data_IF_326154325930
#
_entry.id   IF_326154325930
#
_cell.length_a   1.000
_cell.length_b   1.000
_cell.length_c   1.000
_cell.angle_alpha   90.00
_cell.angle_beta   90.00
_cell.angle_gamma   90.00
#
_symmetry.space_group_name_H-M   'P 1'
#
loop_
_entity.id
_entity.type
_entity.pdbx_description
1 polymer ?
#
# COMPACT_ATOMS: atom_id res chain seq x y z
N UNK A 1 5.07 5.22 4.91
CA UNK A 1 5.05 3.79 5.21
C UNK A 1 2.90 3.46 5.77
N UNK A 2 2.37 2.94 4.65
CA UNK A 2 1.26 2.57 4.86
C UNK A 2 0.71 0.73 5.39
N UNK A 3 -0.04 0.66 6.22
CA UNK A 3 -0.37 -0.82 6.50
C UNK A 3 -2.01 -0.82 6.59
N UNK A 4 -2.26 -2.05 6.08
CA UNK A 4 -3.91 -1.77 6.25
C UNK A 4 -4.41 -2.27 7.39
N UNK A 5 -5.60 -1.85 7.72
CA UNK A 5 -6.22 -2.56 8.77
C UNK A 5 -6.10 -4.06 9.37
N UNK A 6 -5.86 -4.69 10.44
CA UNK A 6 -5.63 -5.90 10.27
C UNK A 6 -7.39 -6.14 10.88
N UNK A 7 -8.02 -7.00 9.56
CA UNK A 7 -9.50 -7.40 9.54
C UNK A 7 -9.37 -8.34 8.17
N UNK A 8 -9.93 -9.22 8.05
CA UNK A 8 -10.31 -9.66 6.53
C UNK A 8 -10.55 -9.49 5.56
N UNK A 9 -12.19 -8.13 5.60
CA UNK A 9 -12.89 -7.91 4.96
C UNK A 9 -11.37 -7.23 3.87
N UNK A 10 -11.60 -7.59 2.55
CA UNK A 10 -10.83 -7.18 1.57
C UNK A 10 -10.71 -6.18 0.74
N UNK A 11 -12.28 -5.59 0.91
CA UNK A 11 -12.96 -3.75 0.76
C UNK A 11 -12.54 -2.73 1.52
N UNK A 12 -12.35 -3.27 2.75
CA UNK A 12 -12.02 -2.79 3.42
C UNK A 12 -10.73 -1.90 4.10
N UNK A 13 -9.71 -3.12 3.58
CA UNK A 13 -8.35 -3.28 2.69
C UNK A 13 -7.95 -2.29 1.83
N UNK A 14 -8.71 -2.64 0.80
CA UNK A 14 -8.52 -1.85 -0.86
C UNK A 14 -9.24 -0.62 -0.22
N UNK A 15 -10.04 0.46 0.22
CA UNK A 15 -10.34 1.20 0.85
C UNK A 15 -9.57 2.26 1.21
N UNK A 16 -8.46 1.51 2.50
CA UNK A 16 -7.67 2.24 2.85
C UNK A 16 -5.94 2.58 2.19
N UNK A 17 -6.37 1.38 1.19
CA UNK A 17 -4.99 1.45 0.02
C UNK A 17 -5.04 2.49 -1.27
N UNK A 18 -6.37 2.47 -1.53
CA UNK A 18 -6.97 3.28 -1.91
C UNK A 18 -6.88 4.84 -1.48
N UNK A 19 -6.88 5.12 -0.98
CA UNK A 19 -7.05 6.33 -0.04
C UNK A 19 -5.45 6.75 0.29
N UNK A 20 -4.65 5.90 0.11
CA UNK A 20 -3.22 6.14 0.30
C UNK A 20 -2.55 6.27 -0.97
N UNK A 21 -2.99 5.84 -2.00
CA UNK A 21 -2.71 6.19 -3.56
C UNK A 21 -3.07 7.56 -3.95
N UNK A 22 -4.65 8.05 -3.51
CA UNK A 22 -5.36 9.53 -3.51
C UNK A 22 -4.47 10.39 -3.06
N UNK A 23 -3.98 9.97 -1.83
CA UNK A 23 -3.10 11.06 -1.20
C UNK A 23 -1.68 10.98 -1.88
N UNK A 24 -1.02 10.03 -2.05
CA UNK A 24 0.74 9.98 -3.18
C UNK A 24 0.64 10.87 -4.21
N UNK A 25 -0.60 10.50 -4.88
CA UNK A 25 -0.56 10.97 -6.43
C UNK A 25 -1.29 12.51 -6.40
N UNK A 26 -1.68 13.28 -5.24
CA UNK A 26 -1.86 14.46 -4.68
C UNK A 26 -0.90 14.91 -4.51
N UNK A 27 0.40 14.17 -3.39
CA UNK A 27 1.65 14.86 -3.08
C UNK A 27 2.68 15.03 -4.31
N UNK A 28 2.63 13.91 -4.89
CA UNK A 28 3.40 13.63 -6.43
C UNK A 28 3.16 15.37 -7.33
N UNK A 29 2.11 15.60 -7.19
CA UNK A 29 1.98 16.89 -7.93
C UNK A 29 2.42 18.41 -7.57
N UNK A 30 2.90 18.39 -6.13
CA UNK A 30 3.66 19.41 -5.29
C UNK A 30 5.26 19.11 -5.38
N UNK A 31 5.48 17.58 -4.82
CA UNK A 31 7.08 16.80 -5.09
C UNK A 31 7.24 16.05 -6.06
N UNK A 32 8.11 16.32 -6.98
CA UNK A 32 8.21 16.23 -8.37
C UNK A 32 9.67 14.22 -7.56
N UNK A 33 10.30 14.90 -6.55
CA UNK A 33 10.60 13.45 -6.04
C UNK A 33 10.11 12.44 -5.82
N UNK A 34 8.80 12.64 -5.31
CA UNK A 34 7.96 11.39 -4.46
C UNK A 34 8.03 10.23 -5.65
N UNK A 35 8.75 9.52 -5.83
CA UNK A 35 8.23 8.38 -6.56
C UNK A 35 8.15 6.96 -5.96
N UNK A 36 8.01 6.89 -4.73
CA UNK A 36 7.83 6.02 -3.79
C UNK A 36 6.58 5.49 -2.91
N UNK A 37 5.48 5.01 -3.12
CA UNK A 37 4.62 4.51 -2.62
C UNK A 37 4.34 2.95 -1.77
N UNK A 38 5.51 3.26 -0.58
CA UNK A 38 5.20 1.67 0.41
C UNK A 38 4.40 1.77 0.84
N UNK A 39 3.89 0.84 0.75
CA UNK A 39 2.03 -0.07 0.82
C UNK A 39 1.86 -1.23 0.90
N UNK A 40 1.87 -2.06 1.98
CA UNK A 40 1.33 -3.54 1.83
C UNK A 40 2.15 -4.00 2.74
N UNK A 41 1.94 -5.13 3.25
CA UNK A 41 2.96 -6.60 4.50
C UNK A 41 2.83 -7.56 3.88
N UNK A 42 2.67 -8.53 4.69
CA UNK A 42 2.75 -10.38 3.96
C UNK A 42 1.78 -10.60 3.81
N UNK A 43 0.49 -10.70 4.66
CA UNK A 43 -0.82 -10.63 4.47
C UNK A 43 -1.40 -9.74 3.26
N UNK A 44 -1.59 -8.73 3.10
CA UNK A 44 -2.07 -8.00 2.33
C UNK A 44 -1.45 -7.19 0.58
N UNK A 45 0.14 -7.65 0.60
CA UNK A 45 0.45 -7.21 -0.78
C UNK A 45 -0.08 -7.39 -2.21
N UNK A 46 -0.58 -8.26 -2.20
CA UNK A 46 -1.75 -8.13 -3.59
C UNK A 46 -2.42 -7.17 -3.81
N UNK A 47 -3.27 -6.90 -2.67
CA UNK A 47 -4.20 -5.63 -2.31
C UNK A 47 -3.62 -4.68 -2.66
N UNK A 48 -2.17 -4.56 -2.12
CA UNK A 48 -1.62 -3.31 -2.25
C UNK A 48 -0.60 -2.74 -4.08
N UNK A 49 -0.73 -4.01 -4.56
CA UNK A 49 -0.36 -4.17 -5.73
C UNK A 49 -1.49 -3.91 -6.88
N UNK A 50 -2.76 -4.22 -6.83
CA UNK A 50 -3.99 -3.83 -6.90
C UNK A 50 -4.24 -2.31 -7.04
N UNK A 51 -3.50 -1.79 -6.11
CA UNK A 51 -3.85 -0.64 -5.48
C UNK A 51 -2.82 0.62 -6.12
N UNK A 52 -2.06 0.10 -6.68
CA UNK A 52 -0.54 0.64 -7.44
C UNK A 52 0.53 1.23 -6.27
N UNK A 53 0.98 0.68 -5.41
CA UNK A 53 2.03 0.19 -4.60
C UNK A 53 3.33 0.55 -5.86
N UNK A 54 4.55 0.58 -5.21
CA UNK A 54 5.56 0.72 -5.72
C UNK A 54 6.96 -0.11 -4.50
N UNK A 55 6.09 -0.41 -3.57
CA UNK A 55 7.53 -0.97 -2.54
C UNK A 55 6.44 -1.70 -1.55
N UNK A 56 6.56 -3.52 -1.51
CA UNK A 56 6.00 -4.09 -0.40
C UNK A 56 6.80 -4.24 0.79
N UNK A 57 6.35 -4.41 1.90
CA UNK A 57 7.59 -5.30 2.72
C UNK A 57 6.98 -6.26 3.30
N UNK A 58 7.98 -7.41 2.97
CA UNK A 58 7.14 -8.85 3.01
C UNK A 58 8.18 -9.36 4.04
N UNK A 59 7.64 -10.10 5.09
CA UNK A 59 8.32 -10.65 6.05
C UNK A 59 8.34 -12.66 6.28
N UNK A 60 6.75 -12.38 7.00
CA UNK A 60 6.83 -13.74 7.25
C UNK A 60 6.61 -15.16 6.09
N UNK A 61 6.24 -14.17 5.09
CA UNK A 61 6.21 -15.09 3.55
C UNK A 61 7.43 -15.25 3.39
N UNK A 62 8.45 -15.26 3.06
CA UNK A 62 9.80 -14.96 3.42
C UNK A 62 10.64 -15.83 4.01
N UNK A 63 10.48 -15.57 5.51
CA UNK A 63 11.24 -16.01 6.41
C UNK A 63 10.81 -17.18 7.24
N UNK A 64 9.36 -17.71 7.23
CA UNK A 64 8.46 -18.33 8.21
C UNK A 64 8.32 -19.20 7.07
#
# INVERSE_FOLDING_TARGET
MLMGPNVDDKEEIKKVFKQGRELFDSLKLKYNTLDTLSMGMSDDYKLAIEENTTMVRIGSILFN
#
